data_IF_778778344821
#
_entry.id   IF_778778344821
#
_cell.length_a   1.000
_cell.length_b   1.000
_cell.length_c   1.000
_cell.angle_alpha   90.00
_cell.angle_beta   90.00
_cell.angle_gamma   90.00
#
_symmetry.space_group_name_H-M   'P 1'
#
loop_
_entity.id
_entity.type
_entity.pdbx_description
1 polymer ?
#
# COMPACT_ATOMS: atom_id res chain seq x y z
N UNK A 1 7.43 -26.16 -15.98
CA UNK A 1 7.98 -24.92 -16.18
C UNK A 1 7.15 -23.62 -15.97
N UNK A 2 6.78 -23.20 -15.09
CA UNK A 2 6.07 -21.84 -14.77
C UNK A 2 6.69 -20.32 -15.67
N UNK A 3 5.50 -20.23 -16.57
CA UNK A 3 5.50 -19.28 -17.43
C UNK A 3 5.02 -17.52 -16.60
N UNK A 4 6.06 -17.18 -16.00
CA UNK A 4 6.30 -15.59 -15.76
C UNK A 4 5.63 -14.45 -16.50
N UNK A 5 4.60 -14.19 -17.03
CA UNK A 5 4.66 -13.06 -17.89
C UNK A 5 4.86 -12.06 -17.25
N UNK A 6 5.75 -10.85 -17.99
CA UNK A 6 5.66 -9.57 -17.46
C UNK A 6 4.48 -8.98 -17.39
N UNK A 7 4.62 -8.50 -16.01
CA UNK A 7 3.38 -7.60 -15.36
C UNK A 7 3.59 -6.31 -15.99
N UNK A 8 3.49 -5.56 -16.68
CA UNK A 8 3.54 -3.84 -17.19
C UNK A 8 2.92 -2.98 -16.20
N UNK A 9 3.74 -2.22 -16.21
CA UNK A 9 3.92 -1.03 -14.57
C UNK A 9 2.56 -0.45 -15.23
N UNK A 10 1.55 -0.76 -14.77
CA UNK A 10 0.29 -0.05 -15.13
C UNK A 10 0.16 1.79 -14.24
N UNK A 11 0.87 2.44 -14.83
CA UNK A 11 0.51 3.72 -14.06
C UNK A 11 -1.03 4.49 -14.05
N UNK A 12 -1.70 5.46 -13.16
CA UNK A 12 -2.93 6.20 -13.48
C UNK A 12 -2.76 7.23 -14.30
N UNK A 13 -2.80 7.71 -15.44
CA UNK A 13 -3.20 9.21 -15.90
C UNK A 13 -3.97 10.20 -14.85
N UNK A 14 -4.81 9.37 -14.22
CA UNK A 14 -5.79 10.36 -13.49
C UNK A 14 -5.51 10.66 -11.53
N UNK A 15 -4.22 10.28 -11.52
CA UNK A 15 -3.57 9.85 -10.45
C UNK A 15 -4.02 10.77 -9.11
N UNK A 16 -3.76 12.34 -9.67
CA UNK A 16 -4.06 13.16 -8.29
C UNK A 16 -5.69 14.03 -8.32
N UNK A 17 -6.52 13.46 -9.74
CA UNK A 17 -7.59 14.90 -9.95
C UNK A 17 -8.17 13.78 -10.70
N UNK A 18 -9.48 13.20 -10.37
CA UNK A 18 -9.89 11.86 -11.54
C UNK A 18 -11.22 12.45 -12.13
N UNK A 19 -11.48 13.75 -12.39
CA UNK A 19 -12.30 14.12 -13.26
C UNK A 19 -11.80 16.10 -13.87
N UNK A 20 -10.38 15.84 -14.99
CA UNK A 20 -9.80 17.38 -14.50
C UNK A 20 -10.78 17.84 -15.96
N UNK A 21 -11.09 18.75 -15.30
CA UNK A 21 -12.21 19.79 -16.42
C UNK A 21 -11.75 21.01 -16.66
N UNK A 22 -10.44 21.73 -16.69
CA UNK A 22 -9.48 22.55 -17.04
C UNK A 22 -8.28 21.94 -17.67
N UNK A 23 -6.87 23.12 -18.11
CA UNK A 23 -6.12 22.67 -18.44
C UNK A 23 -4.56 23.01 -16.92
N UNK A 24 -4.98 23.14 -16.20
CA UNK A 24 -4.60 23.35 -14.73
C UNK A 24 -4.71 21.52 -14.43
N UNK A 25 -6.13 21.16 -14.57
CA UNK A 25 -6.09 19.79 -13.55
C UNK A 25 -5.63 18.89 -14.81
N UNK A 26 -5.80 19.33 -16.14
CA UNK A 26 -4.89 18.01 -17.08
C UNK A 26 -3.34 17.86 -16.67
N UNK A 27 -2.96 19.34 -16.72
CA UNK A 27 -1.03 19.64 -16.77
C UNK A 27 -0.67 18.81 -15.18
N UNK A 28 -1.53 18.91 -13.86
CA UNK A 28 -1.28 18.38 -12.81
C UNK A 28 -0.87 16.87 -12.81
N UNK A 29 -2.28 16.50 -13.55
CA UNK A 29 -2.35 14.69 -13.84
C UNK A 29 -1.10 14.25 -14.97
N UNK A 30 -0.92 14.96 -16.14
CA UNK A 30 -0.13 14.70 -17.22
C UNK A 30 1.35 14.76 -16.10
N UNK A 31 1.48 15.93 -15.21
CA UNK A 31 3.12 16.10 -14.71
C UNK A 31 3.29 14.98 -13.36
N UNK A 32 1.83 14.49 -12.95
CA UNK A 32 2.31 13.51 -11.71
C UNK A 32 2.11 12.19 -12.58
N UNK A 33 1.87 11.48 -13.83
CA UNK A 33 2.14 10.58 -14.61
C UNK A 33 3.21 10.74 -14.85
N UNK A 34 3.73 11.62 -15.61
CA UNK A 34 5.35 11.90 -16.05
C UNK A 34 6.79 11.30 -14.75
N UNK A 35 6.21 11.99 -13.45
CA UNK A 35 6.93 11.85 -12.84
C UNK A 35 7.16 10.18 -11.84
N UNK A 36 5.75 9.92 -12.23
CA UNK A 36 5.41 8.43 -11.82
C UNK A 36 6.11 7.52 -12.64
N UNK A 37 6.13 7.62 -13.83
CA UNK A 37 6.84 6.93 -14.96
C UNK A 37 8.83 7.25 -14.52
N UNK A 38 9.06 8.28 -14.63
CA UNK A 38 10.19 8.46 -14.35
C UNK A 38 11.08 8.04 -12.84
N UNK A 39 10.18 8.02 -11.63
CA UNK A 39 10.27 7.56 -10.88
C UNK A 39 10.48 5.85 -10.35
N UNK A 40 9.93 5.11 -11.08
CA UNK A 40 9.10 4.01 -11.35
C UNK A 40 8.64 3.76 -9.86
N UNK A 41 8.10 4.75 -9.01
CA UNK A 41 7.10 5.02 -8.17
C UNK A 41 5.64 4.97 -8.41
N UNK A 42 4.41 3.74 -7.83
CA UNK A 42 2.95 4.12 -8.60
C UNK A 42 2.30 4.74 -7.46
N UNK A 43 3.13 5.20 -6.08
CA UNK A 43 2.56 5.94 -4.96
C UNK A 43 3.13 6.87 -4.81
N UNK A 44 3.67 7.59 -5.00
CA UNK A 44 4.77 9.09 -4.53
C UNK A 44 3.41 10.00 -4.32
N UNK A 45 4.35 10.85 -2.96
CA UNK A 45 3.85 11.93 -1.78
C UNK A 45 2.99 12.81 -2.89
N UNK A 46 1.66 12.88 -2.75
CA UNK A 46 0.81 13.49 -3.67
C UNK A 46 1.15 14.87 -3.26
N UNK A 47 0.87 15.36 -1.95
CA UNK A 47 0.89 16.68 -1.65
C UNK A 47 2.81 16.83 -2.32
N UNK A 48 3.41 16.34 -2.40
CA UNK A 48 4.81 16.91 -3.54
C UNK A 48 4.73 17.12 -4.34
N UNK A 49 4.16 16.15 -4.94
CA UNK A 49 4.04 15.77 -6.58
C UNK A 49 2.66 17.40 -6.75
N UNK A 50 1.79 17.71 -6.08
CA UNK A 50 0.86 18.66 -6.36
C UNK A 50 1.69 19.86 -6.01
N UNK A 51 2.89 20.01 -5.51
CA UNK A 51 3.24 21.64 -4.93
C UNK A 51 4.55 21.81 -6.41
N UNK A 52 4.86 20.36 -6.82
CA UNK A 52 6.01 20.61 -8.05
C UNK A 52 4.99 20.59 -9.18
N UNK A 53 3.88 20.09 -9.31
CA UNK A 53 3.35 20.46 -10.41
C UNK A 53 2.59 21.71 -10.00
N UNK A 54 2.30 22.79 -9.13
CA UNK A 54 2.05 23.73 -9.08
C UNK A 54 3.39 24.88 -9.63
N UNK A 55 4.30 24.58 -9.23
CA UNK A 55 5.70 25.68 -9.04
C UNK A 55 5.62 25.49 -11.21
N UNK A 56 6.02 24.47 -11.33
CA UNK A 56 6.08 24.35 -12.93
C UNK A 56 4.81 25.00 -14.02
N UNK A 57 3.52 24.91 -13.30
CA UNK A 57 2.77 25.51 -13.91
C UNK A 57 2.89 26.61 -13.85
N UNK A 58 3.25 27.46 -12.71
CA UNK A 58 3.34 28.75 -12.74
C UNK A 58 4.50 29.36 -14.20
N UNK A 59 5.20 28.63 -14.37
CA UNK A 59 6.27 28.67 -15.33
C UNK A 59 5.85 28.87 -16.96
N UNK A 60 4.82 27.70 -16.73
CA UNK A 60 4.22 27.74 -18.41
C UNK A 60 2.35 28.28 -18.39
N UNK A 61 1.50 28.63 -17.69
CA UNK A 61 0.49 29.45 -17.30
C UNK A 61 0.34 30.48 -18.33
N UNK A 62 1.62 31.19 -18.69
CA UNK A 62 1.28 32.52 -19.85
C UNK A 62 1.72 32.05 -20.95
N UNK A 63 1.89 30.72 -21.16
CA UNK A 63 1.85 30.17 -22.58
C UNK A 63 0.62 30.01 -23.57
N UNK A 64 0.62 30.34 -24.49
CA UNK A 64 -0.72 30.10 -25.71
C UNK A 64 -1.24 28.86 -25.37
N UNK A 65 -2.45 28.54 -25.45
CA UNK A 65 -3.33 26.89 -25.03
C UNK A 65 -2.78 25.95 -26.03
N UNK A 66 -2.40 26.15 -27.39
CA UNK A 66 -1.87 24.76 -27.76
C UNK A 66 -0.44 24.39 -27.43
N UNK A 67 0.13 25.36 -27.26
CA UNK A 67 1.78 25.13 -26.19
C UNK A 67 1.37 24.45 -25.38
N UNK A 68 0.83 24.60 -24.57
CA UNK A 68 0.05 24.11 -22.57
C UNK A 68 -0.45 22.70 -23.31
N UNK A 69 -1.36 22.13 -24.44
CA UNK A 69 -1.71 21.36 -24.99
C UNK A 69 -0.93 20.17 -25.09
N UNK A 70 0.36 20.80 -25.81
CA UNK A 70 1.24 20.02 -26.44
C UNK A 70 2.53 19.49 -25.53
N UNK A 71 2.17 20.48 -24.31
CA UNK A 71 3.18 20.01 -23.26
C UNK A 71 2.56 19.06 -22.22
N UNK A 72 1.19 18.78 -22.47
CA UNK A 72 0.51 17.81 -22.11
C UNK A 72 0.49 16.75 -22.25
N UNK A 73 0.44 16.39 -23.71
CA UNK A 73 0.26 15.98 -24.24
C UNK A 73 2.17 15.02 -24.25
N UNK A 74 3.09 15.42 -24.52
CA UNK A 74 4.12 15.42 -24.19
C UNK A 74 4.66 14.30 -22.53
N UNK A 75 3.93 15.03 -22.15
CA UNK A 75 4.18 14.45 -20.93
C UNK A 75 3.21 13.41 -20.74
N UNK A 76 2.08 12.94 -21.13
CA UNK A 76 1.14 11.45 -21.02
C UNK A 76 2.17 10.60 -22.06
N UNK A 77 3.02 11.21 -23.05
CA UNK A 77 3.90 10.49 -23.53
C UNK A 77 5.03 9.93 -23.27
N UNK A 78 5.48 10.01 -22.07
CA UNK A 78 6.61 9.72 -21.57
C UNK A 78 6.63 8.42 -21.23
N UNK A 79 7.91 7.57 -22.01
CA UNK A 79 8.06 6.20 -22.45
C UNK A 79 8.43 5.70 -21.39
N UNK A 80 7.54 4.69 -21.21
CA UNK A 80 7.81 3.29 -20.10
C UNK A 80 8.40 2.38 -20.49
N UNK A 81 9.69 2.73 -19.26
CA UNK A 81 10.90 2.11 -19.43
C UNK A 81 10.54 0.49 -19.29
N UNK A 82 10.86 -0.71 -19.43
CA UNK A 82 10.42 -1.53 -18.96
C UNK A 82 11.57 -1.86 -17.74
N UNK A 83 11.05 -2.34 -16.61
CA UNK A 83 11.77 -1.74 -15.47
C UNK A 83 13.05 -3.20 -16.13
N UNK A 84 14.30 -2.74 -15.29
CA UNK A 84 15.42 -3.63 -15.26
C UNK A 84 15.50 -4.34 -14.09
N UNK A 85 14.11 -5.15 -14.29
CA UNK A 85 14.35 -6.38 -13.24
C UNK A 85 14.46 -6.29 -11.86
N UNK A 86 13.13 -6.03 -10.98
CA UNK A 86 14.15 -6.66 -9.38
C UNK A 86 13.41 -8.79 -9.94
N UNK A 87 14.44 -9.63 -10.08
CA UNK A 87 14.22 -10.78 -9.91
C UNK A 87 13.62 -10.69 -8.68
N UNK A 88 12.58 -11.17 -7.80
CA UNK A 88 12.38 -11.95 -6.55
C UNK A 88 12.52 -12.92 -6.48
N UNK A 89 13.87 -13.44 -6.46
CA UNK A 89 14.44 -15.04 -6.12
C UNK A 89 13.72 -15.15 -4.55
N UNK A 90 12.17 -15.43 -4.96
CA UNK A 90 12.10 -16.22 -3.44
C UNK A 90 13.04 -17.51 -3.38
N UNK A 91 13.94 -17.52 -2.29
CA UNK A 91 14.16 -18.57 -2.26
C UNK A 91 14.06 -19.69 -1.59
N UNK A 92 13.22 -20.66 -2.11
CA UNK A 92 12.37 -21.75 -1.75
C UNK A 92 13.69 -22.44 -1.03
N UNK A 93 13.59 -22.38 0.43
CA UNK A 93 13.87 -23.91 1.15
C UNK A 93 13.66 -24.74 0.74
N UNK A 94 14.56 -25.65 0.38
CA UNK A 94 14.32 -27.04 0.32
C UNK A 94 13.88 -27.93 1.01
N UNK A 95 12.73 -28.48 1.64
CA UNK A 95 12.15 -29.27 2.39
C UNK A 95 12.76 -30.46 2.20
N UNK A 96 13.04 -31.99 2.55
CA UNK A 96 13.58 -32.79 1.90
C UNK A 96 12.20 -33.72 1.69
N UNK A 97 12.19 -34.48 0.23
CA UNK A 97 11.49 -35.52 -0.35
C UNK A 97 11.21 -36.72 0.92
N UNK A 98 10.00 -36.86 1.30
CA UNK A 98 9.68 -37.82 1.84
C UNK A 98 8.62 -38.94 0.50
N UNK A 99 8.80 -39.95 0.41
CA UNK A 99 8.22 -40.71 -0.72
C UNK A 99 6.71 -41.03 -0.33
N UNK A 100 5.94 -41.67 -1.23
CA UNK A 100 4.63 -41.49 -1.62
C UNK A 100 4.24 -42.58 -0.76
N UNK A 101 2.80 -42.80 0.29
CA UNK A 101 2.44 -43.39 0.69
C UNK A 101 0.54 -43.13 0.84
N UNK A 102 -0.20 -43.81 -0.56
CA UNK A 102 -1.35 -44.51 -0.02
C UNK A 102 -2.74 -43.57 0.37
N UNK A 103 -3.50 -42.81 -0.22
CA UNK A 103 -4.96 -42.70 0.29
C UNK A 103 -5.15 -43.30 1.36
N UNK A 104 -6.09 -42.87 2.74
CA UNK A 104 -7.44 -42.97 2.54
C UNK A 104 -8.53 -42.02 3.15
N UNK A 105 -9.41 -42.26 2.80
CA UNK A 105 -10.59 -41.41 3.11
C UNK A 105 -11.23 -40.14 4.13
N UNK A 106 -12.04 -39.10 3.55
CA UNK A 106 -12.58 -38.27 3.98
C UNK A 106 -12.99 -38.23 5.56
N UNK A 107 -12.34 -37.66 6.32
CA UNK A 107 -13.25 -37.23 6.95
C UNK A 107 -12.96 -35.76 7.45
N UNK A 108 -13.91 -34.58 8.24
CA UNK A 108 -14.08 -33.38 7.99
C UNK A 108 -12.98 -32.26 9.05
N UNK A 109 -11.99 -31.50 8.08
CA UNK A 109 -11.44 -31.00 9.36
C UNK A 109 -12.24 -29.57 9.14
N UNK A 110 -12.69 -29.15 10.06
CA UNK A 110 -12.55 -27.28 10.38
C UNK A 110 -10.95 -26.92 10.37
N UNK A 111 -10.64 -26.59 9.56
CA UNK A 111 -9.62 -25.89 9.86
C UNK A 111 -9.49 -24.92 8.50
N UNK A 112 -10.19 -23.65 8.07
CA UNK A 112 -10.46 -23.02 7.42
C UNK A 112 -8.85 -21.77 7.08
N UNK A 113 -8.51 -21.84 6.35
CA UNK A 113 -6.83 -21.11 5.78
C UNK A 113 -7.11 -19.47 6.06
N UNK A 114 -6.88 -18.38 7.10
CA UNK A 114 -7.16 -17.20 6.85
C UNK A 114 -6.88 -16.75 6.27
N UNK A 115 -7.79 -15.93 5.34
CA UNK A 115 -7.69 -15.28 3.92
C UNK A 115 -6.73 -13.93 4.37
N UNK A 116 -5.69 -14.05 3.67
CA UNK A 116 -4.64 -13.26 3.77
C UNK A 116 -4.75 -12.00 3.96
N UNK A 117 -4.58 -10.94 4.92
CA UNK A 117 -5.06 -10.04 5.36
C UNK A 117 -3.34 -8.94 4.79
N UNK A 118 -2.51 -9.32 4.01
CA UNK A 118 -1.21 -8.73 4.21
C UNK A 118 -1.23 -7.45 3.62
N UNK A 119 -1.56 -6.52 3.10
CA UNK A 119 -1.93 -5.30 2.11
C UNK A 119 -1.96 -3.85 2.66
N UNK A 120 -2.59 -3.80 4.10
CA UNK A 120 -2.66 -2.69 4.58
C UNK A 120 -2.48 -3.07 6.28
N UNK A 121 -1.93 -3.77 6.81
CA UNK A 121 -1.92 -4.19 8.19
C UNK A 121 -0.22 -3.41 8.55
N UNK A 122 0.48 -3.97 7.39
CA UNK A 122 2.18 -3.78 7.71
C UNK A 122 2.71 -2.09 7.85
N UNK A 123 2.18 -1.07 6.86
CA UNK A 123 2.34 -0.09 7.53
C UNK A 123 2.22 0.96 8.82
N UNK A 124 1.52 0.24 9.28
CA UNK A 124 1.01 0.69 10.90
C UNK A 124 2.22 -0.30 11.85
N UNK A 125 2.43 -1.29 11.54
CA UNK A 125 3.00 -2.87 12.65
C UNK A 125 4.79 -1.71 12.02
N UNK A 126 4.95 -1.45 11.13
CA UNK A 126 6.22 -1.02 10.56
C UNK A 126 6.85 0.54 11.11
N UNK A 127 5.40 1.21 11.28
CA UNK A 127 5.24 2.82 11.70
C UNK A 127 5.74 2.74 13.22
N UNK A 128 4.92 1.78 14.30
CA UNK A 128 4.88 1.47 15.56
C UNK A 128 6.05 0.79 16.40
N UNK A 129 6.77 0.07 15.47
CA UNK A 129 8.15 -0.55 15.71
C UNK A 129 9.20 0.56 15.73
N UNK A 130 9.48 1.31 14.55
CA UNK A 130 10.29 2.72 14.16
C UNK A 130 9.86 3.57 15.67
N UNK A 131 9.00 3.97 16.24
CA UNK A 131 8.71 4.74 17.05
C UNK A 131 9.15 3.95 18.56
N UNK A 132 9.26 2.53 18.65
CA UNK A 132 9.32 2.04 19.92
C UNK A 132 10.92 1.75 19.72
N UNK A 133 11.29 1.46 18.57
CA UNK A 133 13.18 1.57 18.73
C UNK A 133 13.35 2.86 18.92
N UNK A 134 13.17 3.82 18.35
CA UNK A 134 13.35 5.58 19.17
C UNK A 134 13.34 5.57 20.16
N UNK A 135 11.91 5.53 21.08
CA UNK A 135 11.43 5.57 22.63
C UNK A 135 12.28 4.20 23.51
N UNK A 136 13.45 3.25 22.79
CA UNK A 136 14.03 2.89 23.90
C UNK A 136 15.51 3.39 23.24
N UNK A 137 16.00 4.00 22.08
CA UNK A 137 17.21 4.75 22.29
C UNK A 137 17.18 6.03 23.34
N UNK A 138 16.02 7.13 22.95
CA UNK A 138 15.82 8.06 23.82
C UNK A 138 15.81 7.78 25.46
N UNK A 139 15.21 6.42 25.98
CA UNK A 139 15.01 6.03 27.20
C UNK A 139 16.75 5.70 27.38
N UNK A 140 17.76 5.14 26.82
CA UNK A 140 18.86 4.49 27.11
C UNK A 140 19.63 6.21 26.98
N UNK A 141 19.64 7.31 26.55
CA UNK A 141 20.18 8.26 26.51
C UNK A 141 19.86 8.37 27.32
N UNK A 142 18.86 8.98 28.12
CA UNK A 142 18.19 9.59 29.55
C UNK A 142 19.18 8.94 30.41
N UNK A 143 18.98 7.44 30.54
CA UNK A 143 19.84 6.77 31.43
C UNK A 143 21.18 7.27 31.64
N UNK A 144 22.11 7.15 30.52
CA UNK A 144 22.86 7.50 30.07
C UNK A 144 23.18 9.25 30.82
N UNK A 145 22.44 10.28 30.29
CA UNK A 145 22.68 11.51 31.00
C UNK A 145 22.75 11.59 32.52
N UNK A 146 21.59 10.75 33.05
CA UNK A 146 21.19 10.91 34.51
C UNK A 146 22.08 10.03 35.37
N UNK A 147 23.51 9.00 34.61
CA UNK A 147 24.25 8.74 35.70
C UNK A 147 25.51 9.99 35.26
N UNK A 148 25.69 10.39 34.32
CA UNK A 148 26.22 11.69 33.93
C UNK A 148 26.15 12.43 35.05
N UNK A 149 24.71 13.18 34.97
CA UNK A 149 24.62 14.18 35.72
C UNK A 149 24.84 13.60 37.51
N UNK A 150 24.94 12.35 37.73
CA UNK A 150 25.07 12.13 39.29
C UNK A 150 26.78 11.93 39.59
N UNK A 151 27.39 11.71 38.46
CA UNK A 151 28.86 11.96 38.65
C UNK A 151 29.32 13.21 38.46
N UNK A 152 28.92 14.17 37.65
CA UNK A 152 29.39 15.51 37.61
C UNK A 152 29.33 16.30 38.62
N UNK A 153 30.62 16.86 39.02
CA UNK A 153 30.45 17.60 40.31
C UNK A 153 31.22 19.33 39.54
N UNK A 154 30.94 19.68 38.29
CA UNK A 154 31.19 20.91 38.03
C UNK A 154 29.81 21.23 37.75
N UNK A 155 29.16 23.07 38.15
CA UNK A 155 27.78 23.67 38.29
C UNK A 155 27.12 23.45 36.76
N UNK A 156 28.49 23.99 35.97
CA UNK A 156 27.93 24.21 34.56
C UNK A 156 27.78 23.05 33.88
N UNK A 157 28.34 22.12 33.80
CA UNK A 157 27.91 20.75 33.31
C UNK A 157 26.91 19.69 33.68
N UNK A 158 26.37 20.16 35.35
CA UNK A 158 24.89 19.54 35.91
C UNK A 158 24.06 20.35 35.17
N UNK A 159 24.10 21.72 35.08
CA UNK A 159 23.15 22.28 34.38
C UNK A 159 23.06 21.81 32.83
N UNK A 160 24.04 21.87 32.23
CA UNK A 160 23.77 21.47 30.68
C UNK A 160 22.84 19.75 30.84
N UNK A 161 23.25 19.39 31.19
CA UNK A 161 23.17 17.93 31.43
C UNK A 161 21.31 17.81 32.00
N UNK A 162 21.26 18.52 33.20
CA UNK A 162 19.45 18.53 33.83
C UNK A 162 19.05 19.57 32.12
N UNK A 163 19.39 20.15 31.69
CA UNK A 163 18.84 20.47 30.61
C UNK A 163 18.35 19.78 29.32
N UNK A 164 19.76 18.90 29.01
CA UNK A 164 19.47 17.62 27.98
C UNK A 164 18.95 16.50 28.54
N UNK A 165 18.31 16.40 29.56
CA UNK A 165 17.67 15.52 30.63
C UNK A 165 15.76 16.20 30.11
N UNK A 166 15.81 17.07 30.64
CA UNK A 166 14.47 17.92 30.24
C UNK A 166 13.74 17.55 29.02
N UNK A 167 14.99 18.04 28.20
CA UNK A 167 14.72 18.08 26.33
C UNK A 167 14.16 16.29 25.72
N UNK A 168 15.19 15.51 26.41
CA UNK A 168 14.92 13.94 26.32
C UNK A 168 13.31 13.14 27.05
N UNK A 169 13.23 13.98 28.08
CA UNK A 169 11.54 13.83 29.11
C UNK A 169 10.41 14.50 28.00
N UNK A 170 11.00 15.55 27.61
CA UNK A 170 9.52 16.11 26.49
C UNK A 170 9.05 15.38 25.29
N UNK A 171 10.56 14.59 24.91
CA UNK A 171 10.67 13.66 23.55
C UNK A 171 10.37 12.56 24.13
N UNK A 172 10.13 11.89 25.15
CA UNK A 172 9.81 10.49 25.83
C UNK A 172 8.36 10.57 25.34
N UNK A 173 7.61 11.97 25.95
CA UNK A 173 6.37 12.32 26.28
C UNK A 173 5.15 12.67 25.04
N UNK A 174 6.06 13.03 24.45
CA UNK A 174 5.44 13.08 22.69
C UNK A 174 5.50 11.89 22.07
N UNK A 175 6.69 11.10 21.52
CA UNK A 175 6.61 9.67 21.09
C UNK A 175 5.82 8.68 21.91
N UNK A 176 5.74 8.85 23.16
CA UNK A 176 4.87 7.98 23.58
C UNK A 176 3.38 8.19 23.30
N UNK A 177 2.78 9.62 23.16
CA UNK A 177 1.20 9.97 22.80
C UNK A 177 1.11 9.57 21.20
N UNK A 178 2.04 9.61 20.89
CA UNK A 178 2.01 9.12 19.30
C UNK A 178 1.85 7.58 18.94
N UNK A 179 2.62 7.04 20.00
CA UNK A 179 2.32 5.45 20.08
C UNK A 179 1.11 4.91 20.72
N UNK A 180 0.82 5.50 21.40
CA UNK A 180 -0.67 5.26 21.80
C UNK A 180 -1.73 5.59 20.58
N UNK A 181 -1.74 6.65 20.21
CA UNK A 181 -2.67 6.94 18.70
C UNK A 181 -2.46 6.25 17.68
N UNK A 182 -1.80 5.63 17.49
CA UNK A 182 -1.51 4.99 16.32
C UNK A 182 -1.99 3.77 16.17
N UNK A 183 -1.64 2.46 18.27
CA UNK A 183 -2.37 1.82 18.61
C UNK A 183 -3.71 1.52 18.56
N UNK A 184 -4.67 2.58 18.87
CA UNK A 184 -5.62 3.18 19.00
C UNK A 184 -6.69 3.04 17.49
N UNK A 185 -5.73 3.94 16.50
CA UNK A 185 -6.02 3.69 15.10
C UNK A 185 -6.03 2.51 14.52
N UNK A 186 -5.21 1.24 15.13
CA UNK A 186 -5.07 0.09 14.70
C UNK A 186 -5.99 -1.09 15.28
N UNK A 187 -6.58 -0.85 16.36
CA UNK A 187 -7.24 -1.41 17.21
C UNK A 187 -8.86 -0.85 16.97
N UNK A 188 -9.10 0.46 16.19
CA UNK A 188 -10.46 0.54 15.55
C UNK A 188 -10.71 -0.04 14.40
N UNK A 189 -9.48 -0.17 13.65
CA UNK A 189 -9.38 -0.43 12.07
C UNK A 189 -9.66 -2.03 12.03
N UNK A 190 -9.35 -2.70 13.40
CA UNK A 190 -9.62 -4.10 13.25
C UNK A 190 -10.96 -4.44 13.75
N UNK A 191 -11.36 -3.76 14.57
CA UNK A 191 -12.85 -3.49 15.03
C UNK A 191 -14.03 -3.25 14.00
N UNK A 192 -13.26 -2.49 13.09
CA UNK A 192 -14.74 -2.07 11.58
C UNK A 192 -14.46 -3.39 11.04
N UNK A 193 -12.91 -4.07 10.57
CA UNK A 193 -12.90 -5.43 9.70
C UNK A 193 -14.05 -6.27 10.27
N UNK A 194 -13.88 -6.51 11.62
CA UNK A 194 -14.44 -7.49 12.09
C UNK A 194 -15.42 -7.71 12.50
N UNK A 195 -16.63 -6.35 12.29
CA UNK A 195 -17.85 -5.93 12.29
C UNK A 195 -18.37 -6.83 10.81
N UNK A 196 -17.39 -6.01 9.89
CA UNK A 196 -17.56 -5.84 8.54
C UNK A 196 -17.66 -7.42 8.28
N UNK A 197 -17.10 -7.91 8.76
CA UNK A 197 -16.65 -10.02 8.35
C UNK A 197 -17.64 -10.40 8.32
N UNK A 198 -18.35 -10.27 9.83
CA UNK A 198 -19.34 -10.47 11.09
C UNK A 198 -20.89 -10.04 9.70
N UNK A 199 -21.25 -9.31 9.19
CA UNK A 199 -22.48 -8.36 8.49
C UNK A 199 -22.22 -9.67 7.39
N UNK A 200 -21.10 -9.56 6.65
CA UNK A 200 -20.99 -10.46 5.50
C UNK A 200 -21.20 -11.38 5.08
N UNK A 201 -20.54 -12.48 6.35
CA UNK A 201 -21.05 -13.53 6.71
C UNK A 201 -22.72 -13.99 7.33
N UNK A 202 -23.30 -13.33 8.28
CA UNK A 202 -24.33 -13.15 8.19
C UNK A 202 -25.23 -12.94 7.27
N UNK A 203 -25.15 -12.16 6.53
CA UNK A 203 -26.02 -11.73 5.05
C UNK A 203 -26.15 -12.80 4.18
N UNK A 204 -24.95 -13.60 4.25
CA UNK A 204 -24.66 -14.32 2.91
C UNK A 204 -24.38 -13.45 1.81
N UNK A 205 -23.80 -12.21 1.67
CA UNK A 205 -23.47 -11.49 1.09
C UNK A 205 -22.30 -11.43 0.07
N UNK A 206 -21.26 -12.10 0.54
CA UNK A 206 -20.17 -12.21 0.70
C UNK A 206 -19.37 -13.82 0.57
N UNK A 207 -19.00 -14.44 -0.33
CA UNK A 207 -18.34 -16.02 -0.30
C UNK A 207 -16.63 -15.45 -0.12
N UNK A 208 -16.66 -15.64 0.67
CA UNK A 208 -14.49 -15.89 0.45
C UNK A 208 -13.73 -16.98 -0.12
N UNK A 209 -13.30 -16.76 -1.64
CA UNK A 209 -12.58 -17.63 -1.89
C UNK A 209 -11.02 -18.59 -1.80
N UNK A 210 -11.35 -19.52 -1.15
CA UNK A 210 -9.86 -20.53 -0.45
C UNK A 210 -8.66 -20.04 -1.75
N UNK A 211 -8.98 -19.82 -2.44
CA UNK A 211 -7.74 -19.96 -3.74
C UNK A 211 -8.63 -18.88 -5.11
N UNK A 212 -7.63 -18.01 -5.70
CA UNK A 212 -7.62 -17.45 -6.70
C UNK A 212 -7.92 -18.23 -7.80
N UNK A 213 -9.26 -18.31 -8.91
CA UNK A 213 -9.62 -18.81 -10.04
C UNK A 213 -10.81 -19.31 -10.32
N UNK A 214 -11.49 -19.48 -9.38
CA UNK A 214 -12.89 -19.99 -9.65
C UNK A 214 -13.93 -19.65 -8.36
N UNK A 215 -14.68 -18.47 -9.08
CA UNK A 215 -16.00 -18.80 -8.12
C UNK A 215 -16.68 -19.68 -8.17
N UNK A 216 -16.97 -20.32 -6.73
CA UNK A 216 -17.53 -21.49 -6.21
C UNK A 216 -18.86 -22.16 -6.78
N UNK A 217 -19.51 -20.97 -7.56
CA UNK A 217 -20.96 -20.93 -8.11
C UNK A 217 -20.74 -21.36 -9.18
N UNK A 218 -19.59 -21.87 -10.10
CA UNK A 218 -19.20 -22.83 -11.09
C UNK A 218 -18.73 -24.15 -10.87
N UNK A 219 -18.66 -24.25 -9.43
CA UNK A 219 -18.64 -26.07 -9.30
C UNK A 219 -19.73 -26.56 -8.75
N UNK A 220 -20.79 -25.95 -8.07
CA UNK A 220 -21.68 -26.06 -8.08
C UNK A 220 -22.82 -26.41 -9.39
N UNK A 221 -22.84 -25.80 -10.49
CA UNK A 221 -23.52 -25.64 -11.43
C UNK A 221 -22.32 -25.48 -12.46
N UNK A 222 -21.97 -26.55 -13.07
CA UNK A 222 -20.84 -26.51 -14.35
C UNK A 222 -21.20 -26.07 -15.74
N UNK A 223 -22.58 -26.17 -15.47
CA UNK A 223 -22.77 -25.70 -16.91
C UNK A 223 -23.68 -24.52 -16.81
N UNK A 224 -23.68 -23.63 -15.55
CA UNK A 224 -23.61 -22.04 -15.54
C UNK A 224 -23.44 -21.47 -16.58
N UNK A 225 -22.27 -21.72 -17.30
CA UNK A 225 -21.61 -21.09 -18.31
C UNK A 225 -22.56 -20.69 -19.44
N UNK A 226 -22.52 -22.31 -19.86
CA UNK A 226 -23.16 -22.64 -21.26
C UNK A 226 -25.07 -22.29 -21.11
N UNK A 227 -25.83 -22.49 -19.90
CA UNK A 227 -26.82 -21.53 -19.79
C UNK A 227 -27.11 -19.84 -19.88
N UNK A 228 -25.93 -19.20 -19.42
CA UNK A 228 -25.71 -18.00 -19.65
C UNK A 228 -25.66 -17.55 -21.02
N UNK A 229 -24.69 -18.55 -21.68
CA UNK A 229 -24.47 -18.13 -22.95
C UNK A 229 -25.71 -18.52 -24.59
N UNK A 230 -26.82 -19.55 -23.61
CA UNK A 230 -27.92 -20.50 -24.18
C UNK A 230 -28.66 -18.93 -23.80
N UNK A 231 -29.02 -17.60 -22.95
CA UNK A 231 -29.78 -16.61 -22.50
C UNK A 231 -29.43 -16.20 -23.29
N UNK A 232 -28.47 -15.57 -24.12
CA UNK A 232 -27.86 -14.65 -24.89
C UNK A 232 -28.30 -14.87 -26.32
N UNK A 233 -30.06 -14.15 -26.65
CA UNK A 233 -30.17 -13.82 -27.68
C UNK A 233 -29.56 -13.28 -29.19
N UNK A 234 -28.54 -12.99 -29.41
CA UNK A 234 -28.29 -12.60 -30.72
C UNK A 234 -29.60 -11.94 -31.92
N UNK A 235 -30.03 -11.22 -31.80
CA UNK A 235 -31.14 -10.64 -32.67
C UNK A 235 -30.13 -10.32 -34.53
N UNK A 236 -30.98 -11.10 -35.33
CA UNK A 236 -29.89 -11.22 -36.49
C UNK A 236 -30.07 -9.85 -36.90
N UNK A 237 -28.76 -9.40 -37.65
CA UNK A 237 -28.68 -7.86 -38.15
C UNK A 237 -29.23 -7.98 -39.18
N UNK A 238 -30.07 -6.95 -39.92
CA UNK A 238 -30.93 -6.43 -40.95
C UNK A 238 -29.88 -6.44 -41.87
N UNK A 239 -29.63 -7.23 -43.08
CA UNK A 239 -29.39 -7.61 -44.46
C UNK A 239 -29.51 -5.83 -44.97
N UNK A 240 -28.63 -5.26 -45.46
CA UNK A 240 -28.86 -4.27 -46.33
C UNK A 240 -28.61 -4.03 -47.94
#
# INVERSE_FOLDING_TARGET
MKQTYFKELTYSKNYLIQKPGNLYKQYVNAFAFSEMVKSHNKAPNKRELQLQAQDNWRKIKMKDKDTIQNIIFELLHTPIQPSPYPFISQKKTVEPLRPPLTRPSLTPINNLPEPSNNIQLKSNATAQNHLLENLQKVKNDLCKYNNLLRAASTPELRSSFTLKIKKLEETVTVEEKKLKRLRDNAAAQQRTRKKKQKAALEENVVEIYDAPGRPSFFVKDPNLLEKMHDCVEFGAADYK
#
